data_IF_943791909417
#
_entry.id   IF_943791909417
#
_cell.length_a   1.000
_cell.length_b   1.000
_cell.length_c   1.000
_cell.angle_alpha   90.00
_cell.angle_beta   90.00
_cell.angle_gamma   90.00
#
_symmetry.space_group_name_H-M   'P 1'
#
loop_
_entity.id
_entity.type
_entity.pdbx_description
1 polymer ?
#
# COMPACT_ATOMS: atom_id res chain seq x y z
N UNK A 1 7.03 10.11 -22.80
CA UNK A 1 5.62 10.44 -21.78
C UNK A 1 5.78 11.89 -21.09
N UNK A 2 5.09 12.19 -20.12
CA UNK A 2 5.04 13.16 -19.19
C UNK A 2 5.15 12.67 -18.07
N UNK A 3 5.47 13.22 -17.32
CA UNK A 3 5.77 12.64 -15.70
C UNK A 3 4.58 11.94 -15.47
N UNK A 4 4.24 11.22 -14.83
CA UNK A 4 3.67 9.94 -14.24
C UNK A 4 2.61 10.66 -13.20
N UNK A 5 1.48 10.44 -13.06
CA UNK A 5 0.69 11.49 -11.94
C UNK A 5 0.55 9.75 -10.94
N UNK A 6 0.95 9.94 -9.64
CA UNK A 6 0.75 8.55 -8.83
C UNK A 6 0.03 9.28 -7.23
N UNK A 7 -0.86 8.45 -7.10
CA UNK A 7 -2.06 8.95 -5.60
C UNK A 7 -1.03 7.89 -4.65
N UNK A 8 -1.20 7.75 -3.91
CA UNK A 8 -0.77 7.49 -2.61
C UNK A 8 -0.96 7.04 -1.47
N UNK A 9 -2.43 6.22 -0.97
CA UNK A 9 -2.74 6.87 0.59
C UNK A 9 -1.66 5.95 1.96
N UNK A 10 -2.21 6.23 2.68
CA UNK A 10 -1.41 5.97 3.58
C UNK A 10 0.31 6.28 3.95
N UNK A 11 0.71 7.54 2.52
CA UNK A 11 2.00 7.95 2.22
C UNK A 11 2.90 8.57 3.25
N UNK A 12 2.56 8.62 4.64
CA UNK A 12 2.83 9.33 5.42
C UNK A 12 4.19 8.88 6.44
N UNK A 13 4.49 7.64 6.38
CA UNK A 13 5.41 6.96 6.97
C UNK A 13 5.37 5.41 6.33
N UNK A 14 6.87 5.24 6.96
CA UNK A 14 7.02 3.28 6.61
C UNK A 14 7.12 3.00 4.63
N UNK A 15 6.23 2.12 4.41
CA UNK A 15 6.45 1.80 2.81
C UNK A 15 6.27 3.13 1.87
N UNK A 16 5.00 3.29 2.68
CA UNK A 16 4.23 4.48 1.68
C UNK A 16 4.90 6.00 1.89
N UNK A 17 5.67 6.65 2.85
CA UNK A 17 6.69 7.68 2.25
C UNK A 17 7.71 7.18 1.48
N UNK A 18 8.49 6.04 1.29
CA UNK A 18 9.05 4.94 0.53
C UNK A 18 8.88 5.40 -0.68
N UNK A 19 7.53 4.70 -0.98
CA UNK A 19 7.25 4.74 -2.25
C UNK A 19 7.19 6.22 -2.84
N UNK A 20 6.55 7.40 -1.81
CA UNK A 20 6.45 8.38 -2.70
C UNK A 20 7.76 9.29 -3.30
N UNK A 21 8.77 8.93 -2.52
CA UNK A 21 10.14 9.38 -2.52
C UNK A 21 10.59 8.75 -3.47
N UNK A 22 10.71 7.49 -3.92
CA UNK A 22 10.57 6.30 -4.79
C UNK A 22 10.33 6.95 -6.05
N UNK A 23 9.16 7.64 -6.21
CA UNK A 23 8.11 8.17 -7.19
C UNK A 23 8.79 9.60 -7.77
N UNK A 24 8.80 10.39 -6.78
CA UNK A 24 9.42 11.62 -7.22
C UNK A 24 11.00 11.88 -7.36
N UNK A 25 11.74 10.62 -7.38
CA UNK A 25 12.98 10.72 -7.56
C UNK A 25 13.32 10.09 -9.09
N UNK A 26 12.14 9.57 -9.08
CA UNK A 26 11.70 9.55 -10.09
C UNK A 26 11.23 10.45 -11.60
N UNK A 27 10.76 11.48 -11.27
CA UNK A 27 10.14 12.61 -11.48
C UNK A 27 8.58 12.93 -11.42
N UNK A 28 7.95 11.87 -11.28
CA UNK A 28 6.56 11.28 -10.98
C UNK A 28 6.25 13.10 -9.93
N UNK A 29 4.38 13.25 -10.44
CA UNK A 29 4.21 13.79 -9.95
C UNK A 29 3.04 13.15 -8.31
N UNK A 30 3.51 13.87 -7.10
CA UNK A 30 3.11 12.78 -6.11
C UNK A 30 1.54 13.21 -5.54
N UNK A 31 0.62 12.50 -5.19
CA UNK A 31 -0.20 13.21 -4.22
C UNK A 31 -0.44 12.08 -3.39
N UNK A 32 0.20 12.75 -2.13
CA UNK A 32 0.18 11.41 -0.43
C UNK A 32 -0.97 11.87 0.06
N UNK A 33 -2.09 10.82 0.44
CA UNK A 33 -3.10 10.79 1.16
C UNK A 33 -3.30 10.27 2.79
N UNK A 34 -3.51 10.91 3.45
CA UNK A 34 -3.39 10.53 4.86
C UNK A 34 -4.02 11.58 6.32
N UNK A 35 -4.19 11.35 7.38
CA UNK A 35 -4.93 11.92 8.24
C UNK A 35 -3.96 13.22 9.11
N UNK A 36 -2.40 13.24 8.77
CA UNK A 36 -2.23 14.24 9.56
C UNK A 36 -1.46 15.33 8.97
N UNK A 37 -1.99 15.90 8.93
CA UNK A 37 -1.88 17.41 8.39
C UNK A 37 -0.17 17.98 7.84
N UNK A 38 0.30 18.13 9.51
CA UNK A 38 1.56 18.79 9.90
C UNK A 38 2.67 17.54 9.08
N UNK A 39 2.60 16.39 9.42
CA UNK A 39 3.39 15.61 8.31
C UNK A 39 3.22 15.48 6.99
N UNK A 40 2.07 15.28 6.52
CA UNK A 40 1.49 15.60 4.82
C UNK A 40 2.48 16.51 4.63
N UNK A 41 1.92 18.10 4.89
CA UNK A 41 3.08 19.21 4.56
C UNK A 41 4.84 19.12 4.85
N UNK A 42 4.82 18.55 5.83
CA UNK A 42 6.32 17.96 5.79
C UNK A 42 6.74 17.43 4.66
N UNK A 43 5.97 16.04 4.35
CA UNK A 43 6.55 15.36 3.11
C UNK A 43 6.21 16.08 1.74
N UNK A 44 5.02 17.28 1.74
CA UNK A 44 5.24 17.93 0.35
C UNK A 44 6.59 18.84 0.08
N UNK A 45 7.20 19.47 1.20
CA UNK A 45 8.11 20.63 1.68
C UNK A 45 9.48 19.71 0.78
N UNK A 46 9.54 18.14 1.40
CA UNK A 46 10.79 17.10 0.78
C UNK A 46 10.49 16.98 -0.28
N UNK A 47 8.97 16.19 -1.10
CA UNK A 47 9.19 16.00 -2.58
C UNK A 47 9.34 17.07 -3.51
N UNK A 48 9.06 18.17 -2.67
CA UNK A 48 9.16 19.47 -3.79
C UNK A 48 10.54 19.72 -3.54
N UNK A 49 11.60 19.18 -3.01
CA UNK A 49 12.82 19.34 -3.01
C UNK A 49 14.29 18.45 -3.66
N UNK A 50 12.90 17.47 -3.91
CA UNK A 50 13.25 16.42 -5.01
C UNK A 50 12.81 16.60 -6.37
N UNK A 51 12.48 18.60 -6.77
CA UNK A 51 12.35 18.42 -8.58
C UNK A 51 10.92 17.51 -8.25
N UNK A 52 9.93 17.12 -7.75
CA UNK A 52 8.40 16.93 -7.66
C UNK A 52 7.44 17.82 -7.82
N UNK A 53 6.31 17.70 -8.77
CA UNK A 53 5.24 18.23 -8.06
C UNK A 53 4.75 17.79 -7.56
N UNK A 54 4.27 17.85 -6.23
CA UNK A 54 3.56 17.10 -5.10
C UNK A 54 2.25 17.64 -4.25
N UNK A 55 1.65 16.79 -4.05
CA UNK A 55 0.47 17.66 -3.01
C UNK A 55 -0.27 16.92 -1.85
N UNK A 56 -0.34 17.34 -0.86
CA UNK A 56 -1.00 16.57 0.21
C UNK A 56 -2.40 16.95 0.14
N UNK A 57 -3.39 15.75 0.20
CA UNK A 57 -4.67 15.77 0.39
C UNK A 57 -5.10 14.96 2.06
N UNK A 58 -5.85 15.73 2.92
CA UNK A 58 -6.45 15.00 4.19
C UNK A 58 -7.25 13.98 3.66
N UNK A 59 -7.35 13.02 3.79
CA UNK A 59 -8.56 11.76 3.37
C UNK A 59 -8.21 10.35 4.52
N UNK A 60 -9.37 10.19 5.20
CA UNK A 60 -9.42 8.84 5.87
C UNK A 60 -10.32 7.52 4.67
N UNK A 61 -9.63 6.63 4.17
CA UNK A 61 -9.86 5.53 3.47
C UNK A 61 -10.97 5.16 3.73
N UNK A 62 -11.19 4.73 5.14
CA UNK A 62 -12.92 4.09 5.56
C UNK A 62 -13.84 5.18 5.30
N UNK A 63 -13.75 6.38 4.68
CA UNK A 63 -14.66 6.97 4.10
C UNK A 63 -14.81 7.16 2.84
N UNK A 64 -15.78 7.09 1.99
CA UNK A 64 -16.27 7.16 0.67
C UNK A 64 -16.35 8.30 -0.24
N UNK A 65 -16.90 9.35 0.26
CA UNK A 65 -16.89 10.41 0.03
C UNK A 65 -15.25 11.55 0.15
N UNK A 66 -14.27 10.99 1.34
CA UNK A 66 -12.90 11.37 1.18
C UNK A 66 -12.20 10.94 0.38
N UNK A 67 -12.24 9.71 -0.39
CA UNK A 67 -11.91 8.85 -1.05
C UNK A 67 -12.36 9.20 -2.62
N UNK A 68 -13.16 9.15 -2.65
CA UNK A 68 -13.91 10.10 -4.32
C UNK A 68 -13.25 11.37 -4.06
N UNK A 69 -13.46 12.07 -2.97
CA UNK A 69 -12.84 13.16 -3.43
C UNK A 69 -11.44 13.98 -3.69
N UNK A 70 -10.28 12.68 -2.92
CA UNK A 70 -9.00 12.68 -3.31
C UNK A 70 -8.88 12.00 -4.48
N UNK A 71 -9.12 11.10 -5.36
CA UNK A 71 -9.23 10.96 -6.64
C UNK A 71 -9.86 12.15 -7.37
N UNK A 72 -10.82 12.42 -7.45
CA UNK A 72 -11.44 13.85 -8.00
C UNK A 72 -10.65 14.62 -8.20
N UNK A 73 -10.03 15.17 -7.07
CA UNK A 73 -8.69 15.81 -6.80
C UNK A 73 -7.68 15.93 -7.28
N UNK A 74 -7.23 14.77 -6.98
CA UNK A 74 -6.53 14.42 -8.01
C UNK A 74 -6.00 14.39 -9.70
N UNK A 75 -7.30 13.87 -10.04
CA UNK A 75 -7.90 14.25 -11.60
C UNK A 75 -7.68 15.73 -11.77
N UNK A 76 -8.46 16.24 -11.17
CA UNK A 76 -9.10 18.37 -11.58
C UNK A 76 -7.34 19.23 -11.61
N UNK A 77 -6.73 18.64 -10.61
CA UNK A 77 -5.36 19.41 -10.36
C UNK A 77 -4.18 18.75 -11.32
N UNK A 78 -4.08 17.37 -12.16
CA UNK A 78 -2.95 16.98 -12.93
C UNK A 78 -3.59 16.28 -14.31
N UNK A 79 -5.09 16.39 -14.61
CA UNK A 79 -5.72 15.84 -15.80
C UNK A 79 -5.90 14.22 -16.06
N UNK A 80 -5.21 13.67 -15.00
CA UNK A 80 -4.97 12.33 -15.28
C UNK A 80 -4.59 11.18 -13.73
N UNK A 81 -4.64 10.20 -13.49
CA UNK A 81 -4.16 9.42 -12.67
C UNK A 81 -3.43 7.91 -13.19
N UNK A 82 -2.56 8.11 -13.46
CA UNK A 82 -1.73 6.90 -13.81
C UNK A 82 -1.20 5.78 -12.77
N UNK A 83 -0.96 5.92 -11.38
CA UNK A 83 -0.45 5.04 -10.91
C UNK A 83 -1.10 5.28 -9.48
N UNK A 84 -2.02 4.04 -9.09
CA UNK A 84 -2.54 4.17 -7.97
C UNK A 84 -1.81 3.12 -6.44
N UNK A 85 -1.20 3.48 -5.54
CA UNK A 85 -0.62 2.95 -4.41
C UNK A 85 -1.75 2.61 -3.11
N UNK A 86 -2.20 1.46 -3.05
CA UNK A 86 -3.16 1.33 -1.48
C UNK A 86 -1.88 0.77 -0.36
N UNK A 87 -1.63 1.71 0.20
CA UNK A 87 -0.70 1.26 1.34
C UNK A 87 -1.45 1.77 2.66
N UNK A 88 -2.34 2.38 2.92
CA UNK A 88 -2.99 2.78 4.13
C UNK A 88 -3.63 1.60 5.01
N UNK A 89 -2.76 1.60 5.79
CA UNK A 89 -3.43 -0.14 6.88
C UNK A 89 -2.98 0.61 8.49
N UNK A 90 -3.53 -0.71 8.85
CA UNK A 90 -3.72 -0.86 10.45
C UNK A 90 -3.11 -2.43 10.66
N UNK A 91 -2.09 -2.50 11.98
CA UNK A 91 -1.66 -3.88 12.45
C UNK A 91 -2.75 -4.42 12.94
N UNK A 92 -4.00 -3.43 13.21
CA UNK A 92 -5.27 -3.95 14.36
C UNK A 92 -5.04 -4.43 15.46
N UNK A 93 -5.27 -5.17 16.56
CA UNK A 93 -5.17 -5.42 17.96
C UNK A 93 -4.36 -6.89 17.65
N UNK A 94 -3.55 -7.18 18.70
CA UNK A 94 -3.01 -8.19 18.23
C UNK A 94 -3.57 -8.81 19.69
N UNK A 95 -3.49 -10.34 19.17
CA UNK A 95 -4.08 -11.45 20.95
C UNK A 95 -4.37 -12.22 20.26
N UNK A 96 -4.94 -13.45 21.28
CA UNK A 96 -5.71 -14.88 20.61
C UNK A 96 -6.95 -14.33 20.02
N UNK A 97 -7.92 -15.17 19.84
CA UNK A 97 -9.18 -14.95 19.00
C UNK A 97 -9.97 -14.82 19.77
N UNK A 98 -9.61 -15.22 20.78
CA UNK A 98 -10.92 -15.00 22.21
C UNK A 98 -10.79 -13.49 22.40
N UNK A 99 -10.11 -12.84 22.90
CA UNK A 99 -9.68 -11.49 22.84
C UNK A 99 -10.04 -10.37 21.93
N UNK A 100 -10.70 -10.96 20.77
CA UNK A 100 -11.08 -10.05 20.01
C UNK A 100 -12.44 -9.85 19.94
N UNK A 101 -12.63 -8.64 19.45
CA UNK A 101 -14.39 -7.71 19.68
C UNK A 101 -14.68 -7.69 18.32
N UNK A 102 -16.06 -7.40 18.32
CA UNK A 102 -16.55 -7.15 16.84
C UNK A 102 -15.93 -5.29 16.60
N UNK A 103 -16.01 -4.39 17.47
CA UNK A 103 -15.37 -3.41 17.26
C UNK A 103 -13.68 -3.58 16.99
N UNK A 104 -12.67 -4.42 17.44
CA UNK A 104 -11.36 -4.53 16.90
C UNK A 104 -11.25 -4.87 15.40
N UNK A 105 -12.42 -5.83 15.06
CA UNK A 105 -12.10 -6.72 13.73
C UNK A 105 -12.68 -5.98 12.90
N UNK A 106 -14.15 -5.16 13.16
CA UNK A 106 -14.58 -4.18 12.61
C UNK A 106 -13.36 -2.51 11.72
N UNK A 107 -12.93 -2.47 12.82
CA UNK A 107 -11.88 -1.45 12.88
C UNK A 107 -10.53 -1.86 11.67
N UNK A 108 -9.97 -2.86 11.95
CA UNK A 108 -9.12 -3.48 11.08
C UNK A 108 -9.43 -3.91 9.90
N UNK A 109 -10.76 -4.31 9.59
CA UNK A 109 -11.70 -4.30 8.14
C UNK A 109 -12.24 -2.68 7.80
N UNK A 110 -12.43 -1.79 7.92
CA UNK A 110 -12.52 -0.96 7.62
C UNK A 110 -11.60 -0.12 7.02
N UNK A 111 -9.98 -0.30 7.41
CA UNK A 111 -9.21 0.51 7.41
C UNK A 111 -8.18 -0.45 6.28
N UNK A 112 -8.20 -1.75 6.86
CA UNK A 112 -7.33 -2.50 5.17
C UNK A 112 -8.05 -3.41 4.57
N UNK A 113 -9.36 -3.42 4.17
CA UNK A 113 -10.13 -3.99 3.19
C UNK A 113 -11.01 -3.03 2.59
N UNK A 114 -12.02 -1.99 3.56
CA UNK A 114 -12.93 -1.93 2.87
C UNK A 114 -12.01 0.01 1.97
N UNK A 115 -11.23 0.41 3.06
CA UNK A 115 -10.43 1.14 2.70
C UNK A 115 -9.94 0.95 0.94
N UNK A 116 -9.23 -0.37 0.97
CA UNK A 116 -8.76 -0.55 -0.06
C UNK A 116 -9.77 -0.70 -1.28
N UNK A 117 -11.10 -1.27 -1.23
CA UNK A 117 -11.92 -1.36 -1.73
C UNK A 117 -12.48 0.06 -2.65
N UNK A 118 -12.79 0.78 -1.54
CA UNK A 118 -13.13 2.67 -1.85
C UNK A 118 -12.23 2.56 -2.50
N UNK A 119 -11.25 2.87 -2.58
CA UNK A 119 -9.75 3.26 -2.98
C UNK A 119 -9.52 2.81 -4.67
N UNK A 120 -9.74 1.85 -4.94
CA UNK A 120 -9.75 1.17 -6.00
C UNK A 120 -10.87 1.44 -7.22
N UNK A 121 -11.91 1.57 -6.33
CA UNK A 121 -13.64 1.58 -6.78
C UNK A 121 -13.66 2.86 -7.73
N UNK A 122 -12.83 4.19 -7.05
CA UNK A 122 -13.20 5.77 -7.20
C UNK A 122 -11.27 5.65 -8.35
N UNK A 123 -10.31 4.66 -7.99
CA UNK A 123 -9.58 4.92 -8.93
C UNK A 123 -9.69 4.29 -10.30
N UNK A 124 -10.09 3.15 -10.39
CA UNK A 124 -10.74 2.21 -11.46
C UNK A 124 -11.78 3.34 -12.38
N UNK A 125 -12.68 3.58 -11.48
CA UNK A 125 -14.03 4.66 -11.78
C UNK A 125 -12.63 6.04 -13.40
N UNK A 126 -11.40 6.48 -12.66
CA UNK A 126 -10.67 7.77 -12.97
C UNK A 126 -9.66 6.69 -14.21
N UNK A 127 -9.14 5.59 -14.10
CA UNK A 127 -8.53 5.20 -14.63
C UNK A 127 -9.13 4.43 -16.12
N UNK A 128 -10.84 3.61 -16.04
CA UNK A 128 -11.55 3.65 -17.31
C UNK A 128 -11.52 4.67 -18.24
N UNK A 129 -11.93 6.02 -17.37
CA UNK A 129 -12.08 7.10 -17.96
C UNK A 129 -11.12 7.50 -19.32
N UNK A 130 -9.58 7.25 -19.15
CA UNK A 130 -8.22 7.30 -19.55
C UNK A 130 -7.92 6.60 -20.52
N UNK A 131 -8.80 5.36 -20.42
CA UNK A 131 -8.13 3.81 -21.06
C UNK A 131 -6.62 3.39 -20.48
N UNK A 132 -6.37 3.56 -19.04
CA UNK A 132 -4.83 2.96 -19.13
C UNK A 132 -4.98 3.19 -17.40
N UNK A 133 -4.01 2.44 -16.68
CA UNK A 133 -3.82 2.95 -15.20
C UNK A 133 -2.73 1.45 -14.48
N UNK A 134 -2.81 1.64 -13.49
CA UNK A 134 -1.36 1.05 -12.86
C UNK A 134 -2.27 0.88 -11.28
N UNK A 135 -2.79 -0.40 -10.50
CA UNK A 135 -3.13 0.24 -9.32
C UNK A 135 -1.76 -1.14 -8.40
N UNK A 136 -1.32 -0.68 -7.26
CA UNK A 136 -0.53 -1.42 -6.71
C UNK A 136 -1.07 -1.26 -4.86
N UNK A 137 -1.66 -2.61 -4.42
CA UNK A 137 -2.34 -2.81 -3.37
C UNK A 137 -1.00 -3.35 -2.26
N UNK A 138 -0.57 -2.90 -1.24
CA UNK A 138 0.10 -3.52 -0.54
C UNK A 138 -0.49 -4.49 0.49
N UNK A 139 -0.51 -5.69 0.12
CA UNK A 139 -0.63 -6.85 1.22
C UNK A 139 0.26 -7.07 2.46
N UNK A 140 0.74 -8.04 2.73
CA UNK A 140 1.60 -8.47 3.86
C UNK A 140 1.91 -10.28 3.04
N UNK A 141 3.03 -10.40 3.82
CA UNK A 141 3.53 -12.37 3.86
C UNK A 141 2.16 -12.77 4.53
N UNK A 142 1.82 -12.41 5.62
CA UNK A 142 0.51 -12.19 6.18
C UNK A 142 -1.21 -12.71 5.58
N UNK A 143 -0.95 -12.56 3.88
CA UNK A 143 -1.44 -12.83 3.01
C UNK A 143 -1.64 -14.40 2.46
N UNK A 144 -0.20 -14.93 3.31
CA UNK A 144 -0.08 -16.09 2.26
C UNK A 144 -0.13 -16.97 3.45
N UNK A 145 0.22 -16.91 4.74
CA UNK A 145 0.00 -17.41 5.74
C UNK A 145 -0.37 -17.17 7.01
N UNK A 146 -0.87 -18.41 7.71
CA UNK A 146 -1.26 -17.97 9.49
C UNK A 146 -0.24 -16.96 10.01
N UNK A 147 -0.70 -16.69 11.33
CA UNK A 147 -0.27 -16.07 12.22
C UNK A 147 -0.46 -15.95 13.41
N UNK A 148 0.16 -17.12 14.44
CA UNK A 148 -0.52 -16.80 15.75
C UNK A 148 -0.78 -15.40 16.25
N UNK A 149 -2.01 -14.66 16.94
CA UNK A 149 -1.97 -13.45 17.88
C UNK A 149 -2.22 -12.57 16.60
N UNK A 150 -1.98 -12.76 15.56
CA UNK A 150 -2.26 -11.57 14.60
C UNK A 150 -4.09 -11.93 13.30
N UNK A 151 -4.96 -12.94 13.93
CA UNK A 151 -5.79 -13.81 13.05
C UNK A 151 -6.60 -12.49 12.35
N UNK A 152 -6.80 -11.59 12.65
CA UNK A 152 -7.85 -10.55 12.14
C UNK A 152 -7.20 -9.59 10.90
N UNK A 153 -5.82 -9.43 11.15
CA UNK A 153 -4.75 -8.70 10.31
C UNK A 153 -4.59 -10.04 9.22
N UNK A 154 -4.46 -11.18 9.61
CA UNK A 154 -3.99 -12.26 8.25
C UNK A 154 -5.03 -12.21 7.74
N UNK A 155 -6.30 -12.53 7.69
CA UNK A 155 -7.80 -12.26 7.07
C UNK A 155 -8.19 -11.06 6.44
N UNK A 156 -7.53 -9.98 6.84
CA UNK A 156 -7.79 -8.60 6.12
C UNK A 156 -6.67 -8.60 5.18
N UNK A 157 -5.50 -8.98 4.78
CA UNK A 157 -4.47 -9.09 4.05
C UNK A 157 -4.60 -10.40 2.72
N UNK A 158 -5.45 -11.54 3.60
CA UNK A 158 -6.20 -12.50 2.40
C UNK A 158 -6.82 -11.94 1.63
N UNK A 159 -8.07 -11.18 2.11
CA UNK A 159 -9.13 -10.46 1.51
C UNK A 159 -8.02 -9.06 0.51
N UNK A 160 -7.48 -8.64 1.20
CA UNK A 160 -6.45 -7.80 0.30
C UNK A 160 -5.65 -8.83 -1.55
N UNK A 161 -5.54 -9.83 -1.28
CA UNK A 161 -4.94 -10.30 -2.37
C UNK A 161 -5.82 -11.10 -3.42
N UNK A 162 -7.16 -11.46 -2.61
CA UNK A 162 -8.39 -11.77 -3.53
C UNK A 162 -9.07 -11.09 -4.15
N UNK A 163 -9.51 -9.48 -3.73
CA UNK A 163 -9.85 -8.36 -4.58
C UNK A 163 -9.02 -8.03 -5.35
N UNK A 164 -7.44 -7.88 -5.27
CA UNK A 164 -6.78 -7.59 -6.16
C UNK A 164 -6.61 -8.30 -7.43
N UNK A 165 -6.63 -9.63 -7.18
CA UNK A 165 -7.01 -10.83 -8.35
C UNK A 165 -8.36 -10.68 -9.32
N UNK A 166 -9.30 -10.47 -8.57
CA UNK A 166 -10.70 -10.01 -8.80
C UNK A 166 -10.71 -8.74 -10.02
N UNK A 167 -10.18 -7.89 -9.45
CA UNK A 167 -9.91 -6.01 -10.15
C UNK A 167 -9.26 -6.31 -11.24
N UNK A 168 -8.12 -6.99 -11.07
CA UNK A 168 -7.35 -7.53 -12.42
C UNK A 168 -8.33 -7.97 -13.56
N UNK A 169 -8.80 -9.16 -12.97
CA UNK A 169 -9.10 -9.55 -14.14
C UNK A 169 -10.84 -8.54 -14.51
N UNK A 170 -11.52 -7.81 -14.21
CA UNK A 170 -12.75 -7.02 -14.29
C UNK A 170 -11.80 -5.93 -14.78
N UNK A 171 -10.87 -5.66 -15.25
CA UNK A 171 -10.40 -3.66 -15.21
C UNK A 171 -9.34 -4.27 -16.48
N UNK A 172 -8.98 -5.41 -16.99
CA UNK A 172 -7.83 -5.61 -18.10
C UNK A 172 -8.12 -5.56 -19.33
N UNK A 173 -9.41 -5.40 -19.72
CA UNK A 173 -10.03 -4.92 -21.49
C UNK A 173 -9.86 -3.13 -20.67
N UNK A 174 -10.10 -2.63 -20.12
CA UNK A 174 -9.85 -1.28 -19.71
C UNK A 174 -8.31 -0.63 -19.78
N UNK A 175 -7.61 -1.30 -19.83
CA UNK A 175 -6.13 -0.60 -20.08
C UNK A 175 -5.32 -1.06 -18.81
N UNK A 176 -5.95 -1.51 -17.47
CA UNK A 176 -5.80 -1.27 -16.24
C UNK A 176 -5.32 -2.22 -15.85
N UNK A 177 -3.64 -2.29 -14.87
CA UNK A 177 -3.30 -3.60 -14.21
C UNK A 177 -3.61 -3.50 -13.06
N UNK A 178 -3.79 -4.33 -12.02
CA UNK A 178 -3.78 -4.63 -10.60
C UNK A 178 -2.53 -5.73 -10.52
N UNK A 179 -1.99 -4.70 -9.39
CA UNK A 179 -1.01 -5.84 -8.23
C UNK A 179 -1.14 -5.58 -6.93
N UNK A 180 -0.54 -7.10 -6.30
CA UNK A 180 0.02 -6.40 -4.82
C UNK A 180 1.39 -6.74 -4.57
N UNK A 181 1.80 -6.18 -3.53
CA UNK A 181 2.80 -6.41 -2.97
C UNK A 181 3.02 -6.71 -1.84
N UNK A 182 3.74 -7.95 -1.50
CA UNK A 182 3.39 -8.94 0.12
C UNK A 182 4.65 -8.33 1.29
N UNK A 183 5.21 -7.50 1.80
CA UNK A 183 5.81 -7.29 2.31
C UNK A 183 6.10 -8.72 3.26
N UNK A 184 7.64 -9.53 3.74
CA UNK A 184 7.86 -9.72 5.24
C UNK A 184 8.32 -8.61 5.96
N UNK A 185 8.65 -8.75 6.85
CA UNK A 185 9.08 -8.16 8.33
C UNK A 185 9.86 -6.46 7.96
N UNK A 186 9.56 -5.74 7.69
CA UNK A 186 9.84 -4.60 7.01
C UNK A 186 10.00 -3.49 8.18
N UNK A 187 11.64 -2.96 8.56
CA UNK A 187 11.60 -1.67 9.54
C UNK A 187 10.79 -0.38 9.56
N UNK A 188 9.75 -0.35 10.20
CA UNK A 188 8.58 0.63 10.12
C UNK A 188 8.00 0.76 11.15
N UNK A 189 7.19 1.91 11.94
CA UNK A 189 6.71 2.18 12.66
C UNK A 189 5.70 1.27 13.16
N UNK A 190 4.98 0.86 12.03
CA UNK A 190 3.84 -0.21 12.04
C UNK A 190 4.83 -1.49 13.12
N UNK A 191 5.73 -1.99 12.77
CA UNK A 191 6.46 -3.53 12.85
C UNK A 191 6.60 -3.49 14.02
N UNK A 192 7.31 -1.73 14.60
CA UNK A 192 7.58 -1.25 16.24
C UNK A 192 6.67 -1.51 16.94
N UNK A 193 5.63 -1.21 16.43
CA UNK A 193 4.34 -1.36 17.41
C UNK A 193 3.64 -2.94 17.80
N UNK A 194 3.54 -3.61 16.17
CA UNK A 194 3.25 -5.33 16.17
C UNK A 194 4.08 -5.91 17.26
N UNK A 195 5.71 -5.74 17.17
CA UNK A 195 6.47 -6.50 18.10
C UNK A 195 6.65 -6.16 19.59
N UNK A 196 6.45 -4.66 19.91
CA UNK A 196 6.07 -4.04 20.88
C UNK A 196 7.05 -4.06 21.71
N UNK A 197 8.85 -4.85 21.46
CA UNK A 197 9.53 -4.49 21.90
C UNK A 197 10.53 -5.00 21.04
N UNK A 198 12.15 -4.27 21.51
CA UNK A 198 13.32 -4.63 20.12
C UNK A 198 13.55 -6.26 20.72
N UNK A 199 13.81 -7.12 21.29
CA UNK A 199 13.69 -8.36 21.09
C UNK A 199 13.15 -9.26 20.47
N UNK A 200 11.36 -8.70 20.29
CA UNK A 200 10.67 -9.16 19.66
C UNK A 200 11.37 -9.26 18.14
N UNK A 201 11.37 -7.74 18.19
CA UNK A 201 11.87 -7.15 16.40
C UNK A 201 12.81 -7.51 16.15
N UNK A 202 14.07 -8.11 16.94
CA UNK A 202 15.27 -9.07 16.70
C UNK A 202 14.86 -10.25 16.34
N UNK A 203 14.12 -11.13 16.91
CA UNK A 203 13.80 -12.43 16.95
C UNK A 203 13.24 -12.77 15.65
N UNK A 204 12.18 -11.56 15.05
CA UNK A 204 11.50 -11.61 13.95
C UNK A 204 12.56 -11.21 12.52
N UNK A 205 13.58 -10.80 13.18
CA UNK A 205 14.24 -10.66 12.16
C UNK A 205 15.37 -11.48 12.14
N UNK A 206 15.77 -12.79 12.42
CA UNK A 206 16.53 -13.68 12.67
C UNK A 206 15.37 -14.72 11.57
N UNK A 207 14.19 -14.96 12.01
CA UNK A 207 13.20 -15.64 11.20
C UNK A 207 13.68 -15.54 9.58
N UNK A 208 14.27 -14.22 8.94
CA UNK A 208 14.02 -14.08 7.51
C UNK A 208 15.23 -14.35 7.31
N UNK A 209 15.83 -15.11 6.22
CA UNK A 209 16.40 -16.34 5.66
C UNK A 209 18.08 -15.17 5.56
N UNK A 210 17.24 -13.51 4.67
CA UNK A 210 18.80 -12.71 4.71
C UNK A 210 19.16 -12.04 5.70
N UNK A 211 18.67 -12.35 7.02
CA UNK A 211 19.26 -12.27 8.44
C UNK A 211 18.73 -10.93 9.10
N UNK A 212 18.36 -9.95 8.36
CA UNK A 212 17.35 -8.67 8.89
C UNK A 212 16.05 -8.65 8.46
N UNK A 213 15.70 -7.46 8.60
CA UNK A 213 14.76 -6.78 8.45
C UNK A 213 14.62 -6.22 6.77
N UNK A 214 13.40 -6.57 6.17
CA UNK A 214 13.53 -5.20 4.75
C UNK A 214 13.26 -3.88 5.20
N UNK A 215 14.17 -3.11 4.41
CA UNK A 215 14.02 -1.31 4.24
C UNK A 215 12.62 -1.18 3.38
N UNK A 216 12.21 -0.31 4.27
CA UNK A 216 10.59 0.40 3.31
C UNK A 216 11.07 0.97 1.56
N UNK A 217 12.69 1.17 1.46
CA UNK A 217 12.78 0.91 0.20
C UNK A 217 13.10 0.47 -0.46
N UNK A 218 13.37 -1.09 -0.48
CA UNK A 218 13.40 -2.32 -1.18
C UNK A 218 12.16 -2.60 -1.26
N UNK A 219 11.22 -2.51 -0.93
CA UNK A 219 9.44 -2.91 -0.67
C UNK A 219 8.91 -1.79 -1.85
N UNK A 220 9.55 -0.39 -1.56
CA UNK A 220 9.05 0.83 -2.97
C UNK A 220 9.45 0.69 -4.11
N UNK A 221 10.81 -0.09 -4.52
CA UNK A 221 11.13 -0.32 -5.55
C UNK A 221 10.77 -1.70 -6.50
N UNK A 222 10.13 -2.48 -5.84
CA UNK A 222 9.19 -3.28 -6.53
C UNK A 222 7.79 -2.53 -6.74
N UNK A 223 7.12 -1.59 -5.62
CA UNK A 223 5.60 -0.98 -6.15
C UNK A 223 6.41 -0.07 -7.37
N UNK A 224 7.96 0.88 -7.72
CA UNK A 224 7.53 1.76 -8.44
C UNK A 224 8.06 0.64 -9.74
N UNK A 225 8.62 -0.55 -9.57
CA UNK A 225 8.61 -1.75 -10.95
C UNK A 225 7.48 -2.01 -11.57
N UNK A 226 6.73 -2.81 -10.43
CA UNK A 226 4.80 -2.74 -10.85
C UNK A 226 4.38 -2.11 -11.24
N UNK A 227 4.31 -0.78 -11.18
CA UNK A 227 3.77 0.61 -11.61
C UNK A 227 3.96 1.05 -13.08
N UNK A 228 5.22 0.59 -13.39
CA UNK A 228 6.24 1.30 -14.31
C UNK A 228 5.70 0.26 -15.52
N UNK A 229 5.94 0.70 -16.51
CA UNK A 229 5.60 -0.30 -18.20
C UNK A 229 6.77 -1.45 -18.52
N UNK A 230 7.31 -1.54 -17.43
CA UNK A 230 8.78 -2.77 -17.38
C UNK A 230 7.53 -3.87 -17.08
N UNK A 231 6.70 -3.75 -15.90
CA UNK A 231 5.53 -4.69 -15.53
C UNK A 231 4.10 -4.56 -16.60
N UNK A 232 4.12 -4.39 -17.90
CA UNK A 232 3.19 -4.13 -19.00
C UNK A 232 2.46 -5.22 -19.17
N UNK A 233 2.88 -6.52 -18.66
CA UNK A 233 2.40 -8.01 -18.90
C UNK A 233 1.70 -8.74 -17.69
N UNK A 234 2.33 -7.67 -16.19
CA UNK A 234 1.88 -8.24 -15.26
C UNK A 234 0.71 -7.63 -14.81
N UNK A 235 -0.35 -8.80 -14.58
CA UNK A 235 -1.74 -7.87 -13.49
C UNK A 235 -2.28 -9.56 -12.88
N UNK A 236 -2.33 -8.96 -11.80
CA UNK A 236 -3.34 -9.89 -10.94
C UNK A 236 -2.11 -10.89 -10.18
N UNK A 237 -1.22 -10.47 -10.07
CA UNK A 237 0.28 -10.74 -9.33
C UNK A 237 0.60 -10.82 -7.96
N UNK A 238 0.80 -11.49 -6.85
CA UNK A 238 1.43 -11.04 -5.42
C UNK A 238 2.57 -11.06 -5.62
N UNK A 239 3.59 -10.37 -5.50
CA UNK A 239 4.74 -9.84 -5.31
C UNK A 239 5.55 -10.34 -4.07
N UNK A 240 5.88 -11.01 -3.48
CA UNK A 240 6.64 -11.08 -2.06
C UNK A 240 7.87 -10.77 -2.07
N UNK A 241 8.23 -9.97 -1.32
CA UNK A 241 9.21 -9.25 -1.09
C UNK A 241 9.98 -9.00 0.71
N UNK A 242 10.00 -10.53 0.68
CA UNK A 242 10.37 -11.12 2.18
C UNK A 242 11.50 -11.11 2.74
N UNK A 243 12.52 -10.90 2.00
CA UNK A 243 13.66 -11.92 2.05
C UNK A 243 13.81 -13.39 2.42
N UNK A 244 13.25 -14.28 1.62
CA UNK A 244 13.19 -15.52 1.87
C UNK A 244 12.18 -16.11 2.76
N UNK A 245 11.24 -15.82 3.53
CA UNK A 245 10.78 -15.99 4.74
C UNK A 245 9.43 -16.91 4.04
N UNK A 246 8.94 -16.78 2.88
CA UNK A 246 8.21 -17.93 2.65
C UNK A 246 8.26 -19.09 1.77
N UNK A 247 9.59 -18.46 1.66
CA UNK A 247 10.35 -20.21 1.02
C UNK A 247 11.19 -21.20 1.57
N UNK A 248 10.24 -20.65 3.28
CA UNK A 248 11.40 -21.91 4.00
C UNK A 248 10.30 -23.20 4.05
N UNK A 249 10.68 -23.99 3.65
CA UNK A 249 10.17 -25.62 3.94
C UNK A 249 10.74 -25.59 5.51
N UNK A 250 9.37 -26.46 6.31
CA UNK A 250 9.38 -26.34 7.34
C UNK A 250 10.28 -27.67 8.02
#
# INVERSE_FOLDING_TARGET
MGNPVVLITGGLSGIGRAAAVAFANKGAKVVVAGRRDDAGKALIKELRSLGSEAEFINADVRKDDDVRALVDKTVAKFGRLDVAVNNAATEGQGGPITDQTAESVAATFETNVLGVVLSMKHEVRAMQAQGSGSIVNISSTYGHEGAAGASIYVAAKHAVEGITKSIALETAKSGIRVNAVAPGPTDTGMLTRFTGTTENKAALAAEVPLGRLGRPEEVADIVTFLASERASYVSGTIVTVDGGRLSRTG
#
